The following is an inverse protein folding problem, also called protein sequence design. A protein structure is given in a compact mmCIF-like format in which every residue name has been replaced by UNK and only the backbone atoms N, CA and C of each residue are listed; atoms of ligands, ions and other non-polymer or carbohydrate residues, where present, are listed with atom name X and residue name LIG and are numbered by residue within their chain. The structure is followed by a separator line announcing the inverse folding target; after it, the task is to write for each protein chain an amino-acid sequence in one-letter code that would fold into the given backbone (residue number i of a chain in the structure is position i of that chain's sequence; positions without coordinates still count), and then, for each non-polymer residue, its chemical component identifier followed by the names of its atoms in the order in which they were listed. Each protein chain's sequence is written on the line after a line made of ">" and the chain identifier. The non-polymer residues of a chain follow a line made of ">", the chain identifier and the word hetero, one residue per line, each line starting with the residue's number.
data_IF_118631013699
#
_entry.id   IF_118631013699
#
_cell.length_a   1.000
_cell.length_b   1.000
_cell.length_c   1.000
_cell.angle_alpha   90.00
_cell.angle_beta   90.00
_cell.angle_gamma   90.00
#
_symmetry.space_group_name_H-M   'P 1'
#
loop_
_entity.id
_entity.type
_entity.pdbx_description
1 polymer ?
#
# COMPACT_ATOMS: atom_id res chain seq x y z
N UNK A 1 12.04 5.65 -6.02
CA UNK A 1 11.06 5.76 -5.78
C UNK A 1 10.41 5.22 -4.29
N UNK A 2 9.74 6.04 -3.39
CA UNK A 2 9.63 5.26 -1.82
C UNK A 2 8.68 3.71 -2.20
N UNK A 3 8.72 2.54 -0.88
CA UNK A 3 8.11 1.93 -0.90
C UNK A 3 7.13 1.74 -1.43
N UNK A 4 5.92 3.18 -1.06
CA UNK A 4 4.40 2.77 -1.83
C UNK A 4 4.59 3.02 -2.98
N UNK A 5 5.63 4.05 -3.79
CA UNK A 5 4.98 3.77 -5.48
C UNK A 5 5.52 2.39 -5.64
N UNK A 6 6.69 2.33 -5.60
CA UNK A 6 7.40 1.20 -6.07
C UNK A 6 6.66 -0.26 -6.17
N UNK A 7 5.35 -0.49 -4.71
CA UNK A 7 4.27 -1.36 -4.58
C UNK A 7 3.64 -0.92 -5.31
N UNK A 8 2.90 0.41 -5.71
CA UNK A 8 2.08 0.84 -5.93
C UNK A 8 1.86 0.07 -8.29
N UNK A 9 3.34 0.50 -8.24
CA UNK A 9 3.98 0.35 -9.51
C UNK A 9 3.91 -1.64 -9.69
N UNK A 10 4.17 -2.10 -9.07
CA UNK A 10 4.33 -3.62 -8.99
C UNK A 10 2.74 -3.68 -9.74
N UNK A 11 2.11 -4.07 -8.66
CA UNK A 11 0.83 -4.09 -8.51
C UNK A 11 0.21 -3.97 -9.85
N UNK A 12 0.47 -2.55 -10.42
CA UNK A 12 -0.17 -2.44 -11.89
C UNK A 12 0.47 -2.44 -13.20
N UNK A 13 1.46 -3.49 -12.38
CA UNK A 13 2.46 -3.84 -14.06
C UNK A 13 2.62 -5.57 -13.64
N UNK A 14 3.48 -5.71 -12.83
CA UNK A 14 3.83 -7.53 -12.49
C UNK A 14 2.36 -8.00 -12.06
N UNK A 15 1.34 -7.37 -11.15
CA UNK A 15 0.24 -8.20 -10.84
C UNK A 15 -0.67 -8.13 -11.27
N UNK A 16 -0.46 -7.25 -12.50
CA UNK A 16 -1.86 -7.10 -13.36
C UNK A 16 -1.89 -7.57 -14.11
N UNK A 17 -0.81 -7.95 -15.03
CA UNK A 17 -0.01 -9.33 -15.94
C UNK A 17 -0.13 -10.21 -15.62
N UNK A 18 0.45 -10.87 -14.51
CA UNK A 18 0.09 -12.59 -13.71
C UNK A 18 -1.44 -12.83 -13.66
N UNK A 19 -1.99 -11.58 -13.62
CA UNK A 19 -3.86 -12.34 -13.21
C UNK A 19 -4.96 -11.66 -14.40
N UNK A 20 -4.03 -11.38 -15.66
CA UNK A 20 -4.71 -10.93 -16.76
C UNK A 20 -6.43 -9.75 -16.33
N UNK A 21 -5.36 -8.81 -15.58
CA UNK A 21 -6.33 -7.71 -15.52
C UNK A 21 -5.72 -6.35 -15.79
N UNK A 22 -6.73 -5.74 -16.35
CA UNK A 22 -6.54 -4.43 -17.12
C UNK A 22 -5.93 -3.66 -15.89
N UNK A 23 -5.23 -3.03 -15.55
CA UNK A 23 -4.26 -2.06 -14.54
C UNK A 23 -5.36 -0.92 -14.26
N UNK A 24 -6.35 -0.30 -15.34
CA UNK A 24 -7.01 0.70 -15.02
C UNK A 24 -8.12 0.37 -14.11
N UNK A 25 -8.73 -1.01 -14.14
CA UNK A 25 -9.44 -1.78 -12.65
C UNK A 25 -9.01 -2.29 -11.54
N UNK A 26 -7.76 -1.93 -11.29
CA UNK A 26 -7.32 -1.81 -10.07
C UNK A 26 -7.50 -0.28 -9.24
N UNK A 27 -7.34 -0.49 -8.36
CA UNK A 27 -7.58 0.73 -7.44
C UNK A 27 -6.71 0.45 -6.18
N UNK A 28 -5.57 0.72 -6.25
CA UNK A 28 -4.38 1.07 -4.97
C UNK A 28 -4.58 1.77 -4.05
N UNK A 29 -4.86 1.09 -2.83
CA UNK A 29 -5.51 1.79 -1.53
C UNK A 29 -3.99 2.07 -0.59
N UNK A 30 -3.01 3.07 -0.60
CA UNK A 30 -2.00 2.70 0.65
C UNK A 30 -2.48 3.32 1.86
N UNK A 31 -2.33 2.33 2.87
CA UNK A 31 -2.62 3.31 4.60
C UNK A 31 -1.26 3.72 5.04
N UNK A 32 -0.95 4.91 5.50
CA UNK A 32 0.26 5.06 5.75
C UNK A 32 0.45 6.00 7.20
N UNK A 33 1.32 6.37 8.10
CA UNK A 33 1.22 6.88 9.18
C UNK A 33 1.65 8.31 8.78
N UNK A 34 1.58 8.58 7.52
CA UNK A 34 2.78 9.91 7.22
C UNK A 34 1.57 10.64 6.37
N UNK A 35 1.46 12.08 6.53
CA UNK A 35 0.16 12.31 5.36
C UNK A 35 1.15 13.27 4.26
N UNK A 36 2.45 13.16 4.06
CA UNK A 36 2.91 13.90 3.06
C UNK A 36 3.14 12.79 2.21
N UNK A 37 2.73 11.62 2.39
CA UNK A 37 2.79 10.66 1.50
C UNK A 37 1.58 10.64 0.48
N UNK A 38 0.07 11.40 0.68
CA UNK A 38 -0.88 11.79 -0.28
C UNK A 38 -0.05 12.27 -1.31
N UNK A 39 0.33 13.81 -0.70
CA UNK A 39 1.35 14.55 -1.81
C UNK A 39 2.22 13.77 -2.99
N UNK A 40 3.13 12.71 -2.73
CA UNK A 40 3.52 12.04 -3.34
C UNK A 40 2.66 11.00 -4.24
N UNK A 41 1.80 10.68 -3.87
CA UNK A 41 0.78 9.74 -4.56
C UNK A 41 0.04 11.05 -5.56
N UNK A 42 0.32 12.50 -5.47
CA UNK A 42 0.01 13.11 -6.50
C UNK A 42 0.52 13.52 -7.60
N UNK A 43 2.17 13.76 -7.29
CA UNK A 43 3.04 14.19 -7.75
C UNK A 43 3.23 13.05 -9.90
N UNK A 44 3.34 14.40 -10.50
CA UNK A 44 2.62 14.38 -11.72
C UNK A 44 3.59 12.93 -12.53
N UNK A 45 4.62 13.17 -12.00
CA UNK A 45 5.74 11.93 -12.58
C UNK A 45 4.95 10.40 -12.17
N UNK A 46 4.35 10.42 -11.20
CA UNK A 46 3.89 9.44 -10.54
C UNK A 46 2.55 8.35 -11.04
N UNK A 47 3.29 8.05 -12.30
CA UNK A 47 1.79 7.57 -13.36
C UNK A 47 2.59 6.53 -14.59
N UNK A 48 2.11 5.94 -14.83
CA UNK A 48 2.46 5.34 -16.16
C UNK A 48 1.34 5.51 -16.98
N UNK A 49 1.73 5.89 -18.22
CA UNK A 49 0.48 6.24 -19.45
C UNK A 49 -1.08 6.85 -18.57
N UNK A 50 -0.82 7.75 -17.83
CA UNK A 50 -2.23 8.42 -16.87
C UNK A 50 -2.46 7.45 -16.34
N UNK A 51 -1.99 6.38 -16.27
CA UNK A 51 -2.59 5.49 -14.53
C UNK A 51 -2.18 5.43 -13.74
N UNK A 52 -1.88 6.43 -12.61
CA UNK A 52 -1.37 6.63 -11.24
C UNK A 52 -0.84 5.31 -10.92
N UNK A 53 0.97 4.82 -9.94
CA UNK A 53 0.76 4.10 -9.34
C UNK A 53 -0.04 3.89 -8.14
N UNK A 54 -0.27 5.03 -7.15
CA UNK A 54 -1.20 4.82 -6.07
C UNK A 54 -2.17 6.27 -6.57
N UNK A 55 -3.62 5.22 -6.13
CA UNK A 55 -4.89 5.99 -6.53
C UNK A 55 -5.20 6.77 -4.93
N UNK A 56 -5.21 6.03 -4.10
CA UNK A 56 -5.39 6.90 -2.54
C UNK A 56 -4.53 6.47 -1.62
N UNK A 57 -4.58 7.73 -0.41
CA UNK A 57 -3.85 7.49 0.11
C UNK A 57 -4.38 7.77 1.75
N UNK A 58 -4.35 6.78 2.48
CA UNK A 58 -5.48 7.31 4.04
C UNK A 58 -4.43 6.93 4.93
N UNK A 59 -4.48 7.66 5.93
CA UNK A 59 -4.13 7.61 7.04
C UNK A 59 -4.43 6.34 8.52
N UNK A 60 -3.48 6.18 8.82
CA UNK A 60 -3.90 5.18 10.23
C UNK A 60 -4.71 5.73 10.83
N UNK A 61 -5.24 7.08 11.12
CA UNK A 61 -6.46 7.92 11.53
C UNK A 61 -7.33 7.55 10.89
N UNK A 62 -7.53 7.59 8.98
CA UNK A 62 -8.67 8.14 8.87
C UNK A 62 -9.16 6.52 8.32
N UNK A 63 -7.82 5.58 8.57
CA UNK A 63 -8.48 3.79 8.57
C UNK A 63 -9.31 3.48 10.38
N UNK A 64 -8.60 3.77 11.15
CA UNK A 64 -9.47 3.99 12.83
C UNK A 64 -10.66 4.40 12.35
N UNK A 65 -11.17 5.33 11.63
CA UNK A 65 -12.57 6.06 11.62
C UNK A 65 -13.08 5.46 10.41
N UNK A 66 -13.08 4.81 9.81
CA UNK A 66 -13.80 3.46 8.55
C UNK A 66 -13.92 2.45 9.56
N UNK A 67 -12.69 2.33 10.09
CA UNK A 67 -13.08 0.73 11.08
C UNK A 67 -14.26 0.86 12.12
N UNK A 68 -14.43 2.16 12.68
CA UNK A 68 -15.15 2.06 13.66
C UNK A 68 -16.75 2.86 12.87
N UNK A 69 -16.69 3.53 11.98
CA UNK A 69 -18.07 4.01 10.54
C UNK A 69 -18.73 2.52 10.39
N UNK A 70 -18.02 1.37 10.28
CA UNK A 70 -18.28 -0.10 9.76
C UNK A 70 -19.16 -0.64 10.74
N UNK A 71 -18.89 -0.34 12.25
CA UNK A 71 -19.19 -1.00 13.43
C UNK A 71 -18.00 -2.48 13.77
N UNK A 72 -16.87 -2.51 13.10
CA UNK A 72 -16.14 -3.47 13.49
C UNK A 72 -15.61 -3.45 14.69
N UNK A 73 -15.71 -4.29 15.42
CA UNK A 73 -15.16 -5.01 16.34
C UNK A 73 -13.78 -5.04 16.93
N UNK A 74 -12.74 -4.51 16.22
CA UNK A 74 -11.41 -4.70 16.38
C UNK A 74 -10.31 -5.49 17.11
N UNK A 75 -10.92 -4.68 18.15
CA UNK A 75 -10.04 -5.64 19.45
C UNK A 75 -10.69 -7.33 19.68
N UNK A 76 -11.48 -7.41 19.11
CA UNK A 76 -12.50 -9.23 18.73
C UNK A 76 -12.03 -9.84 17.17
N UNK A 77 -11.01 -9.34 16.51
CA UNK A 77 -10.86 -10.34 15.30
C UNK A 77 -9.68 -10.89 16.07
N UNK A 78 -10.05 -12.17 15.30
CA UNK A 78 -9.10 -13.13 15.26
C UNK A 78 -8.02 -12.56 13.92
N UNK A 79 -6.81 -13.32 14.38
CA UNK A 79 -5.54 -12.82 13.50
C UNK A 79 -5.77 -13.92 12.21
N UNK A 80 -5.42 -13.50 11.51
CA UNK A 80 -5.71 -13.41 9.50
C UNK A 80 -4.17 -13.20 8.78
N UNK A 81 -4.34 -14.57 8.06
CA UNK A 81 -2.57 -14.51 7.24
C UNK A 81 -2.83 -13.22 5.80
N UNK A 82 -2.13 -12.25 5.60
CA UNK A 82 -2.02 -11.90 4.32
C UNK A 82 -2.26 -12.40 3.27
N UNK A 83 -2.79 -12.02 2.12
CA UNK A 83 -2.37 -12.46 0.86
C UNK A 83 -1.17 -12.91 0.51
N UNK A 84 -1.34 -13.94 0.07
CA UNK A 84 0.18 -14.40 -0.60
C UNK A 84 0.35 -14.28 -1.91
N UNK A 85 -0.72 -14.27 -2.73
CA UNK A 85 -0.58 -14.55 -4.41
C UNK A 85 -0.23 -13.03 -4.73
N UNK A 86 -0.06 -11.93 -4.15
CA UNK A 86 -0.12 -10.42 -4.54
C UNK A 86 1.46 -9.88 -5.21
N UNK A 87 2.48 -10.83 -4.20
CA UNK A 87 4.09 -10.59 -4.50
C UNK A 87 4.79 -11.54 -4.08
N UNK A 88 4.09 -12.46 -3.12
CA UNK A 88 5.34 -13.68 -1.90
C UNK A 88 5.16 -13.10 -0.78
N UNK A 89 5.87 -13.89 0.03
CA UNK A 89 6.74 -14.05 1.45
C UNK A 89 7.48 -12.19 1.33
N UNK A 90 6.83 -11.76 2.11
CA UNK A 90 7.30 -10.44 2.78
C UNK A 90 8.67 -10.93 4.00
N UNK A 91 9.43 -10.28 3.58
CA UNK A 91 11.36 -10.81 4.64
C UNK A 91 10.65 -9.40 5.67
N UNK A 92 10.92 -10.07 7.06
CA UNK A 92 10.80 -9.20 8.12
C UNK A 92 11.33 -7.50 8.62
N UNK A 93 12.66 -7.53 7.01
CA UNK A 93 13.09 -6.21 7.02
C UNK A 93 11.92 -5.17 6.47
N UNK A 94 11.01 -5.88 5.77
CA UNK A 94 9.45 -4.48 5.14
C UNK A 94 8.72 -4.27 6.81
N UNK A 95 9.05 -5.15 7.88
CA UNK A 95 8.01 -4.89 9.05
C UNK A 95 8.90 -3.22 10.15
N UNK A 96 10.14 -3.34 9.81
CA UNK A 96 10.85 -2.37 10.21
C UNK A 96 11.05 -0.90 9.54
N UNK A 97 10.61 -1.18 8.38
CA UNK A 97 11.00 0.28 7.47
C UNK A 97 10.05 1.56 8.11
N UNK A 98 8.87 1.49 8.61
CA UNK A 98 8.37 2.19 9.71
C UNK A 98 8.93 2.97 10.77
N UNK A 99 9.71 2.21 11.32
CA UNK A 99 10.72 3.21 12.65
C UNK A 99 11.93 4.09 11.98
N UNK A 100 12.14 4.71 13.00
CA UNK A 100 13.69 5.62 12.42
C UNK A 100 14.59 4.87 12.82
N UNK A 101 15.53 4.39 11.74
CA UNK A 101 16.84 3.65 11.18
C UNK A 101 16.16 2.34 10.80
N UNK A 102 15.30 1.89 10.49
CA UNK A 102 14.42 1.05 9.92
C UNK A 102 15.13 0.63 8.63
N UNK A 103 15.24 1.84 7.75
CA UNK A 103 15.12 2.17 6.24
C UNK A 103 17.21 1.90 5.75
N UNK A 104 17.96 1.88 7.07
CA UNK A 104 19.53 1.33 6.97
C UNK A 104 19.46 0.05 7.37
N UNK A 105 18.76 -0.26 8.29
CA UNK A 105 19.38 -1.86 8.59
C UNK A 105 18.52 -3.04 7.66
N UNK A 106 17.47 -2.85 6.92
CA UNK A 106 16.92 -3.34 5.76
C UNK A 106 17.30 -3.21 4.39
N UNK A 107 18.33 -2.68 4.19
CA UNK A 107 19.94 -2.32 3.06
C UNK A 107 20.82 -3.22 2.74
#
# INVERSE_FOLDING_TARGET
>A
DSPQQIFGALIKSYYAQKNDIDPKNICVVSIMPCTSKKTEAQRPEMNVNGTKDVDIVLTTRELAKMIKQARIKFLELEDEQYDQDLLGDYTGAGVIFGVTGGVMEAA
#
